data_IF_656065355344
#
_entry.id   IF_656065355344
#
_cell.length_a   1.000
_cell.length_b   1.000
_cell.length_c   1.000
_cell.angle_alpha   90.00
_cell.angle_beta   90.00
_cell.angle_gamma   90.00
#
_symmetry.space_group_name_H-M   'P 1'
#
loop_
_entity.id
_entity.type
_entity.pdbx_description
1 polymer ?
#
# COMPACT_ATOMS: atom_id res chain seq x y z
N UNK A 1 4.55 2.79 13.84
CA UNK A 1 3.65 1.78 13.78
C UNK A 1 4.79 0.75 13.61
N UNK A 2 4.62 -0.39 14.42
CA UNK A 2 5.61 -2.10 14.15
C UNK A 2 4.41 -3.00 14.24
N UNK A 3 4.44 -3.89 13.12
CA UNK A 3 3.57 -5.32 12.90
C UNK A 3 4.64 -6.27 12.93
N UNK A 4 4.47 -7.12 14.34
CA UNK A 4 4.53 -8.54 14.68
C UNK A 4 3.57 -9.54 13.84
N UNK A 5 4.58 -10.21 13.01
CA UNK A 5 4.46 -11.30 12.69
C UNK A 5 4.66 -12.86 13.22
N UNK A 6 3.79 -13.84 13.46
CA UNK A 6 4.11 -15.01 13.63
C UNK A 6 2.90 -16.13 13.76
N UNK A 7 2.80 -16.82 13.31
CA UNK A 7 1.80 -17.91 13.10
C UNK A 7 1.57 -18.74 14.47
N UNK A 8 2.40 -18.88 15.20
CA UNK A 8 2.55 -19.80 15.79
C UNK A 8 1.92 -18.58 17.90
N UNK A 9 2.10 -17.69 17.19
CA UNK A 9 2.05 -16.25 18.20
C UNK A 9 2.46 -16.29 19.34
N UNK A 10 4.00 -17.40 19.46
CA UNK A 10 4.72 -17.40 20.60
C UNK A 10 6.18 -16.79 20.17
N UNK A 11 6.19 -16.60 19.29
CA UNK A 11 8.14 -16.22 18.70
C UNK A 11 8.56 -15.30 19.72
N UNK A 12 9.70 -15.54 20.82
CA UNK A 12 10.22 -14.83 21.31
C UNK A 12 10.82 -13.52 20.99
N UNK A 13 11.23 -13.65 19.67
CA UNK A 13 12.04 -12.15 19.00
C UNK A 13 10.81 -11.39 18.67
N UNK A 14 9.30 -11.57 18.08
CA UNK A 14 8.76 -10.91 17.64
C UNK A 14 8.29 -10.41 18.80
N UNK A 15 7.31 -11.49 19.84
CA UNK A 15 6.98 -10.51 21.26
C UNK A 15 8.00 -9.69 21.68
N UNK A 16 9.47 -9.73 21.93
CA UNK A 16 9.87 -8.81 22.54
C UNK A 16 10.77 -7.58 21.36
N UNK A 17 10.07 -7.56 20.30
CA UNK A 17 10.75 -6.81 19.34
C UNK A 17 8.95 -5.79 19.73
N UNK A 18 7.84 -6.31 19.52
CA UNK A 18 6.77 -5.48 20.15
C UNK A 18 6.61 -5.09 21.38
N UNK A 19 6.92 -5.65 22.35
CA UNK A 19 7.10 -5.05 23.93
C UNK A 19 8.00 -4.03 24.01
N UNK A 20 9.25 -4.23 22.93
CA UNK A 20 10.16 -2.57 22.85
C UNK A 20 9.39 -1.65 22.32
N UNK A 21 9.18 -1.62 20.98
CA UNK A 21 8.18 -0.81 20.04
C UNK A 21 7.20 0.13 21.28
N UNK A 22 6.57 -0.69 21.73
CA UNK A 22 5.26 -0.38 22.73
C UNK A 22 5.97 0.47 23.58
N UNK A 23 7.61 -0.03 24.21
CA UNK A 23 7.62 1.02 25.41
C UNK A 23 8.73 2.32 24.53
N UNK A 24 8.40 2.38 23.62
CA UNK A 24 9.20 3.73 22.54
C UNK A 24 8.59 4.23 22.56
N UNK A 25 6.75 4.20 22.70
CA UNK A 25 5.61 4.98 22.18
C UNK A 25 5.25 4.36 20.57
N UNK A 26 5.33 3.42 19.99
CA UNK A 26 4.99 3.06 18.79
C UNK A 26 3.48 2.58 18.97
N UNK A 27 2.95 3.09 18.18
CA UNK A 27 1.76 1.72 18.03
C UNK A 27 2.28 0.25 17.42
N UNK A 28 1.74 -0.93 18.14
CA UNK A 28 1.74 -2.02 17.84
C UNK A 28 0.75 -2.60 17.53
N UNK A 29 0.69 -3.57 16.16
CA UNK A 29 -0.11 -4.32 15.72
C UNK A 29 0.44 -5.79 15.82
N UNK A 30 -0.29 -7.11 16.33
CA UNK A 30 0.15 -8.90 16.04
C UNK A 30 -0.55 -9.37 14.95
N UNK A 31 0.18 -9.94 13.72
CA UNK A 31 -0.84 -11.09 13.62
C UNK A 31 -0.90 -12.81 13.67
N UNK A 32 -1.15 -13.10 14.25
CA UNK A 32 -1.65 -15.06 14.51
C UNK A 32 -2.54 -15.40 14.09
N UNK A 33 -2.37 -17.03 14.08
CA UNK A 33 -3.21 -17.52 14.04
C UNK A 33 -2.98 -18.75 15.11
N UNK A 34 -3.10 -17.98 15.98
CA UNK A 34 -2.65 -19.45 17.52
C UNK A 34 -3.91 -18.15 18.40
N UNK A 35 -5.29 -18.25 18.39
CA UNK A 35 -6.15 -17.09 19.35
C UNK A 35 -5.33 -16.80 20.75
N UNK A 36 -4.84 -18.08 21.38
CA UNK A 36 -3.95 -17.98 22.88
C UNK A 36 -2.17 -17.36 22.59
N UNK A 37 -1.63 -17.30 20.98
CA UNK A 37 -0.41 -16.82 21.20
C UNK A 37 -0.26 -15.61 21.93
N UNK A 38 0.82 -15.62 22.69
CA UNK A 38 1.49 -14.81 23.77
C UNK A 38 1.66 -13.14 22.56
N UNK A 39 1.83 -13.08 21.45
CA UNK A 39 2.16 -11.92 20.67
C UNK A 39 0.93 -11.02 20.61
N UNK A 40 -0.73 -11.92 20.42
CA UNK A 40 -1.68 -11.05 20.54
C UNK A 40 -2.18 -10.47 21.39
N UNK A 41 -1.34 -10.78 22.92
CA UNK A 41 -1.70 -9.96 24.21
C UNK A 41 -0.28 -8.56 24.32
N UNK A 42 0.59 -8.86 23.74
CA UNK A 42 1.99 -7.72 23.58
C UNK A 42 1.27 -6.55 22.94
N UNK A 43 0.79 -6.90 21.87
CA UNK A 43 0.25 -5.61 20.67
C UNK A 43 -1.17 -4.64 21.39
N UNK A 44 -1.05 -3.46 20.81
CA UNK A 44 -2.11 -2.65 20.93
C UNK A 44 -3.42 -3.44 20.15
N UNK A 45 -3.29 -3.77 18.98
CA UNK A 45 -4.02 -4.22 18.21
C UNK A 45 -3.74 -5.79 18.02
N UNK A 46 -4.55 -7.00 18.29
CA UNK A 46 -4.23 -8.26 17.85
C UNK A 46 -5.22 -8.61 16.44
N UNK A 47 -4.84 -9.15 15.60
CA UNK A 47 -5.61 -9.83 14.47
C UNK A 47 -5.22 -10.90 14.66
N UNK A 48 -6.63 -11.78 14.64
CA UNK A 48 -6.41 -13.45 14.72
C UNK A 48 -6.50 -14.28 13.39
N UNK A 49 -6.02 -14.73 12.75
CA UNK A 49 -6.05 -15.39 11.41
C UNK A 49 -6.72 -16.73 11.62
N UNK A 50 -7.71 -17.10 12.06
CA UNK A 50 -8.23 -18.62 12.15
C UNK A 50 -8.12 -19.48 10.74
N UNK A 51 -7.60 -20.30 10.96
CA UNK A 51 -7.11 -21.33 9.65
C UNK A 51 -7.36 -22.27 9.69
N UNK A 52 -7.49 -22.52 11.01
CA UNK A 52 -7.68 -24.40 11.31
C UNK A 52 -6.27 -25.15 11.33
N UNK A 53 -6.68 -26.00 11.50
CA UNK A 53 -5.43 -27.54 11.42
C UNK A 53 -4.98 -27.14 10.00
N UNK A 54 -3.68 -27.20 10.32
CA UNK A 54 -2.91 -27.62 8.53
C UNK A 54 -2.70 -28.71 8.06
N UNK A 55 -2.90 -28.40 7.23
CA UNK A 55 -3.25 -30.01 6.22
C UNK A 55 -1.91 -31.14 6.43
N UNK A 56 -0.49 -30.56 6.52
CA UNK A 56 0.44 -31.17 7.46
C UNK A 56 0.86 -30.33 8.51
N UNK A 57 0.47 -31.17 9.67
CA UNK A 57 0.46 -30.52 10.84
C UNK A 57 1.95 -29.75 11.42
N UNK A 58 2.01 -28.44 11.73
CA UNK A 58 2.71 -27.84 12.21
C UNK A 58 3.66 -27.23 10.73
N UNK A 59 2.87 -27.11 9.82
CA UNK A 59 3.20 -26.48 8.90
C UNK A 59 2.87 -25.52 8.42
N UNK A 60 3.22 -24.00 9.23
CA UNK A 60 2.58 -22.90 9.21
C UNK A 60 2.73 -22.18 7.87
N UNK A 61 3.78 -22.14 7.02
CA UNK A 61 3.93 -21.81 6.00
C UNK A 61 2.99 -22.42 4.70
N UNK A 62 1.46 -22.67 4.85
CA UNK A 62 0.19 -23.24 4.16
C UNK A 62 -0.67 -22.05 4.56
N UNK A 63 -1.56 -22.70 5.38
CA UNK A 63 -3.02 -22.05 5.45
C UNK A 63 -2.48 -20.12 6.58
N UNK A 64 -1.67 -20.85 7.40
CA UNK A 64 -1.42 -19.69 8.43
C UNK A 64 -0.92 -18.54 7.33
N UNK A 65 0.61 -18.63 6.73
CA UNK A 65 1.26 -17.75 6.16
C UNK A 65 0.79 -17.42 4.65
N UNK A 66 -0.72 -18.04 4.14
CA UNK A 66 -1.24 -17.87 3.04
C UNK A 66 -2.34 -16.71 3.82
N UNK A 67 -2.63 -16.85 4.91
CA UNK A 67 -3.81 -15.71 5.71
C UNK A 67 -2.97 -14.64 6.15
N UNK A 68 -1.78 -14.56 6.66
CA UNK A 68 -0.82 -13.94 6.98
C UNK A 68 -0.72 -12.76 5.38
N UNK A 69 -0.03 -13.47 4.29
CA UNK A 69 0.04 -12.61 3.02
C UNK A 69 -1.50 -11.84 3.05
N UNK A 70 -2.34 -11.86 3.16
CA UNK A 70 -3.80 -11.61 2.75
C UNK A 70 -3.87 -10.41 3.90
N UNK A 71 -3.94 -10.68 5.50
CA UNK A 71 -3.59 -9.57 5.73
C UNK A 71 -2.77 -8.21 5.83
N UNK A 72 -1.49 -8.14 5.53
CA UNK A 72 -0.63 -7.48 4.88
C UNK A 72 -0.84 -6.63 3.42
N UNK A 73 -1.75 -7.53 3.02
CA UNK A 73 -1.70 -7.37 1.60
C UNK A 73 -3.36 -6.08 1.50
N UNK A 74 -4.53 -6.27 2.51
CA UNK A 74 -5.18 -5.73 2.40
C UNK A 74 -5.00 -4.45 3.46
N UNK A 75 -4.12 -4.59 4.28
CA UNK A 75 -3.32 -3.75 5.55
C UNK A 75 -2.33 -2.59 4.10
N UNK A 76 -1.88 -2.78 3.49
CA UNK A 76 -0.65 -1.86 2.58
C UNK A 76 -2.01 -1.47 1.63
N UNK A 77 -3.08 -2.10 0.88
CA UNK A 77 -3.68 -1.49 -0.28
C UNK A 77 -4.52 -0.10 0.43
N UNK A 78 -5.29 -0.95 1.84
CA UNK A 78 -5.85 0.34 1.86
C UNK A 78 -5.38 1.69 2.59
N UNK A 79 -3.99 1.52 3.41
CA UNK A 79 -3.51 2.64 4.22
C UNK A 79 -2.91 3.25 2.60
N UNK A 80 -2.68 2.61 1.59
CA UNK A 80 -1.95 3.53 0.28
C UNK A 80 -3.19 3.82 -0.80
N UNK A 81 -4.40 3.69 -0.27
CA UNK A 81 -5.76 4.20 -0.44
C UNK A 81 -6.17 4.84 0.04
N UNK A 82 -5.84 5.34 1.37
CA UNK A 82 -5.82 5.99 2.51
C UNK A 82 -5.06 7.40 2.07
N UNK A 83 -3.92 7.28 1.77
CA UNK A 83 -3.22 7.93 1.45
C UNK A 83 -2.95 8.74 -0.10
N UNK A 84 -4.57 8.80 -0.95
CA UNK A 84 -4.60 8.87 -2.76
C UNK A 84 -3.48 8.90 -3.19
N UNK A 85 -2.76 7.42 -2.77
CA UNK A 85 -1.68 6.83 -4.03
C UNK A 85 -2.20 5.61 -4.86
N UNK A 86 -4.11 5.80 -4.77
CA UNK A 86 -4.91 4.96 -5.68
C UNK A 86 -6.04 5.85 -6.32
N UNK A 87 -6.08 5.58 -7.63
CA UNK A 87 -7.59 6.37 -8.03
C UNK A 87 -8.50 5.36 -8.80
N UNK A 88 -9.59 5.11 -8.16
CA UNK A 88 -10.42 3.82 -9.01
C UNK A 88 -9.20 2.75 -8.83
N UNK A 89 -8.84 1.61 -9.79
CA UNK A 89 -8.70 0.49 -9.50
C UNK A 89 -6.92 0.29 -9.89
N UNK A 90 -6.54 1.70 -9.98
CA UNK A 90 -5.15 2.41 -10.83
C UNK A 90 -4.32 2.64 -9.52
N UNK A 91 -3.09 2.24 -9.78
CA UNK A 91 -1.83 2.61 -8.86
C UNK A 91 -1.36 4.12 -9.78
N UNK A 92 -1.54 5.13 -8.88
CA UNK A 92 -0.93 6.57 -9.33
C UNK A 92 0.49 6.44 -8.80
N UNK A 93 0.91 5.95 -8.63
CA UNK A 93 2.47 6.25 -7.30
C UNK A 93 3.69 5.21 -7.58
N UNK A 94 3.51 5.15 -8.97
CA UNK A 94 4.30 4.04 -9.41
C UNK A 94 5.81 4.33 -10.09
N UNK A 95 7.01 4.31 -9.68
CA UNK A 95 8.01 4.61 -10.30
C UNK A 95 8.45 4.41 -11.84
N UNK A 96 8.27 4.87 -12.66
CA UNK A 96 8.41 4.05 -14.01
C UNK A 96 10.04 3.54 -14.51
N UNK A 97 10.72 3.04 -13.78
CA UNK A 97 12.11 2.71 -14.18
C UNK A 97 12.49 1.41 -14.76
N UNK A 98 11.46 0.94 -16.10
CA UNK A 98 11.81 0.33 -16.79
C UNK A 98 10.14 0.68 -18.05
N UNK A 99 10.46 0.19 -19.83
CA UNK A 99 9.44 0.02 -20.55
C UNK A 99 8.40 -0.17 -20.19
N UNK A 100 8.09 -1.62 -19.42
CA UNK A 100 7.22 -1.81 -19.00
C UNK A 100 5.89 -1.33 -18.01
N UNK A 101 6.59 -0.30 -17.00
CA UNK A 101 6.22 0.76 -15.94
C UNK A 101 5.83 1.74 -16.60
N UNK A 102 6.52 2.23 -17.88
CA UNK A 102 6.44 3.71 -18.66
C UNK A 102 4.97 2.87 -19.37
N UNK A 103 4.97 2.33 -20.02
CA UNK A 103 3.56 1.54 -20.91
C UNK A 103 2.27 1.82 -20.43
N UNK A 104 2.90 0.90 -18.60
CA UNK A 104 1.45 1.17 -17.80
C UNK A 104 0.96 2.63 -17.20
N UNK A 105 1.88 3.34 -17.35
CA UNK A 105 1.36 5.31 -16.97
C UNK A 105 1.09 5.68 -18.04
N UNK A 106 1.09 4.92 -19.33
CA UNK A 106 0.65 5.64 -20.71
C UNK A 106 -0.81 5.37 -20.47
N UNK A 107 -0.89 3.88 -20.92
CA UNK A 107 -2.41 3.27 -20.17
C UNK A 107 -3.03 4.14 -19.13
N UNK A 108 -2.74 3.82 -18.05
CA UNK A 108 -3.51 4.48 -16.85
C UNK A 108 -4.21 6.11 -17.57
N UNK A 109 -3.07 7.17 -17.44
CA UNK A 109 -3.36 8.33 -17.82
C UNK A 109 -4.37 8.52 -19.34
N UNK A 110 -4.28 7.62 -20.05
CA UNK A 110 -4.89 7.85 -21.40
C UNK A 110 -6.20 7.02 -20.87
N UNK A 111 -7.05 6.46 -20.02
CA UNK A 111 -8.15 5.60 -19.54
C UNK A 111 -8.83 7.10 -18.56
N UNK A 112 -7.90 7.75 -18.01
CA UNK A 112 -8.37 8.74 -16.77
C UNK A 112 -8.56 9.82 -18.12
N UNK A 113 -7.79 9.93 -19.40
CA UNK A 113 -8.08 11.18 -20.11
C UNK A 113 -8.42 10.78 -21.32
N UNK A 114 -9.36 10.42 -21.67
CA UNK A 114 -9.97 9.43 -22.92
C UNK A 114 -9.83 10.28 -24.10
N UNK A 115 -9.26 11.60 -24.36
CA UNK A 115 -9.00 12.90 -25.53
C UNK A 115 -7.38 12.51 -25.56
N UNK A 116 -6.41 11.84 -25.03
CA UNK A 116 -5.34 12.11 -25.18
C UNK A 116 -4.83 11.23 -25.98
N UNK A 117 -4.06 11.03 -26.90
CA UNK A 117 -3.69 9.84 -28.00
C UNK A 117 -2.10 9.59 -27.22
N UNK A 118 -1.86 8.29 -27.75
CA UNK A 118 -0.28 7.81 -27.58
C UNK A 118 0.66 8.49 -27.04
N UNK A 119 1.22 9.41 -28.49
CA UNK A 119 1.82 10.16 -28.52
C UNK A 119 1.95 11.35 -27.08
N UNK A 120 0.81 12.27 -27.12
CA UNK A 120 0.74 13.44 -26.29
C UNK A 120 0.87 12.59 -24.58
N UNK A 121 -0.25 11.54 -24.39
CA UNK A 121 0.16 10.83 -23.26
C UNK A 121 1.80 10.92 -22.63
N UNK A 122 2.63 10.22 -24.31
CA UNK A 122 3.82 10.10 -23.50
C UNK A 122 4.86 11.53 -23.18
N UNK A 123 4.69 12.46 -24.37
CA UNK A 123 4.89 13.85 -24.34
C UNK A 123 4.73 14.53 -22.62
N UNK A 124 3.66 14.57 -22.02
CA UNK A 124 3.04 14.78 -21.28
C UNK A 124 3.72 14.21 -19.48
N UNK A 125 4.00 12.78 -19.62
CA UNK A 125 4.73 11.74 -18.72
C UNK A 125 5.96 12.62 -18.47
N UNK A 126 6.55 12.39 -20.29
CA UNK A 126 7.82 13.00 -19.99
C UNK A 126 8.32 14.45 -19.58
N UNK A 127 7.06 15.42 -19.71
CA UNK A 127 7.40 16.83 -18.89
C UNK A 127 7.26 16.74 -17.68
N UNK A 128 6.64 15.72 -17.02
CA UNK A 128 6.37 15.57 -15.74
C UNK A 128 7.93 14.76 -14.86
N UNK A 129 8.59 14.08 -15.66
CA UNK A 129 9.52 13.05 -15.09
C UNK A 129 8.95 11.79 -14.77
N UNK A 130 7.59 11.45 -15.39
CA UNK A 130 7.01 10.13 -15.23
C UNK A 130 6.22 10.54 -13.91
N UNK A 131 6.06 11.18 -13.12
CA UNK A 131 5.01 11.47 -12.27
C UNK A 131 3.55 11.79 -12.67
N UNK A 132 3.02 10.13 -12.67
CA UNK A 132 1.89 10.17 -13.15
C UNK A 132 0.65 11.10 -12.46
N UNK A 133 0.57 11.53 -11.48
CA UNK A 133 -0.16 12.67 -10.67
C UNK A 133 -0.36 13.64 -11.32
N UNK A 134 1.02 14.35 -11.03
CA UNK A 134 1.40 15.49 -12.10
C UNK A 134 1.16 15.82 -13.45
N UNK A 135 1.15 14.70 -14.52
CA UNK A 135 0.41 14.70 -16.02
C UNK A 135 -1.15 14.60 -15.65
N UNK A 136 -1.54 14.02 -14.83
CA UNK A 136 -3.29 13.57 -14.84
C UNK A 136 -3.59 15.16 -14.19
N UNK A 137 -3.09 15.68 -13.22
CA UNK A 137 -3.23 17.71 -13.55
C UNK A 137 -3.55 18.51 -14.51
N UNK A 138 -2.00 18.50 -14.89
CA UNK A 138 -2.06 19.21 -16.48
C UNK A 138 -2.80 18.82 -17.47
N UNK A 139 -3.18 17.41 -17.08
CA UNK A 139 -4.32 17.08 -18.35
C UNK A 139 -5.77 17.06 -17.79
N UNK A 140 -5.94 17.85 -16.67
CA UNK A 140 -7.68 18.20 -16.25
C UNK A 140 -7.22 19.56 -16.34
N UNK A 141 -6.19 20.46 -16.94
CA UNK A 141 -5.80 22.24 -17.21
C UNK A 141 -5.53 22.64 -15.83
N UNK A 142 -4.72 22.17 -15.31
CA UNK A 142 -3.81 22.55 -13.87
C UNK A 142 -2.58 23.23 -14.77
N UNK A 143 -1.77 24.74 -14.40
CA UNK A 143 -0.58 25.09 -14.59
C UNK A 143 0.23 23.90 -14.33
N UNK A 144 1.19 24.02 -14.49
CA UNK A 144 2.80 23.10 -14.31
C UNK A 144 3.23 22.99 -12.87
N UNK A 145 3.56 24.25 -12.71
CA UNK A 145 3.68 24.84 -10.96
C UNK A 145 2.79 24.64 -10.21
N UNK A 146 1.56 25.58 -10.25
CA UNK A 146 0.15 24.77 -9.59
C UNK A 146 0.38 23.17 -9.05
N UNK A 147 0.24 22.31 -10.54
CA UNK A 147 0.00 20.97 -10.12
C UNK A 147 0.90 19.95 -9.14
N UNK A 148 2.30 20.85 -9.39
CA UNK A 148 3.57 20.48 -8.17
C UNK A 148 2.75 20.94 -6.71
N UNK A 149 2.84 22.17 -6.32
CA UNK A 149 2.68 22.77 -5.73
C UNK A 149 1.28 21.88 -4.92
N UNK A 150 0.41 21.70 -5.47
CA UNK A 150 -0.93 21.09 -4.77
C UNK A 150 -0.42 19.85 -4.79
N UNK A 151 -0.07 19.10 -5.29
CA UNK A 151 0.84 17.38 -5.01
C UNK A 151 1.74 16.99 -3.20
N UNK A 152 1.76 18.75 -3.41
CA UNK A 152 2.87 18.36 -2.06
C UNK A 152 1.78 19.12 -0.79
N UNK A 153 0.34 19.48 -1.25
CA UNK A 153 -0.22 19.69 0.19
C UNK A 153 -0.91 18.25 0.50
N UNK A 154 -2.27 18.57 2.06
CA UNK A 154 -2.60 17.59 2.61
C UNK A 154 -3.67 16.94 1.79
N UNK A 155 -4.03 17.79 0.20
CA UNK A 155 -5.55 17.58 0.10
C UNK A 155 -5.23 15.77 -0.68
N UNK A 156 -6.53 15.39 -0.72
CA UNK A 156 -6.50 13.95 -1.06
C UNK A 156 -6.06 14.24 -2.76
N UNK A 157 -5.54 13.47 -3.52
CA UNK A 157 -5.37 13.39 -4.74
C UNK A 157 -7.28 13.50 -5.61
N UNK A 158 -7.51 12.86 -5.35
CA UNK A 158 -9.28 12.85 -5.92
C UNK A 158 -9.79 13.77 -5.80
N UNK A 159 -9.80 14.81 -4.95
CA UNK A 159 -10.45 16.01 -4.69
C UNK A 159 -9.90 17.42 -5.39
N UNK A 160 -8.12 16.53 -5.54
CA UNK A 160 -7.41 17.98 -6.56
C UNK A 160 -7.84 17.35 -8.40
N UNK A 161 -8.80 16.20 -8.88
CA UNK A 161 -9.29 16.08 -10.00
C UNK A 161 -10.97 16.63 -10.26
N UNK A 162 -11.49 17.05 -9.26
CA UNK A 162 -12.69 17.91 -9.30
C UNK A 162 -12.42 19.34 -9.98
#
# INVERSE_FOLDING_TARGET
>A
VVIGVAASGNTPFTCAALNQAKALGALTVAVSSNPTGALLQCADHGLHTDTGAEVLAGSTRLAAGTAQKIVLNVLSTTVMTGLGRVLGNEMLCVQATNAKLKDRQVRILRRQVPSLDAESAVELLQSTAWDLRCALLIAHGWAPDAALDALQSDVPFRDLLR
#
